data_IF_187250132326
#
_entry.id   IF_187250132326
#
_cell.length_a   1.000
_cell.length_b   1.000
_cell.length_c   1.000
_cell.angle_alpha   90.00
_cell.angle_beta   90.00
_cell.angle_gamma   90.00
#
_symmetry.space_group_name_H-M   'P 1'
#
loop_
_entity.id
_entity.type
_entity.pdbx_description
1 polymer ?
#
# COMPACT_ATOMS: atom_id res chain seq x y z
N UNK A 1 10.13 -23.09 -8.04
CA UNK A 1 8.81 -23.48 -7.29
C UNK A 1 7.57 -23.57 -9.12
N UNK A 2 6.59 -24.40 -8.37
CA UNK A 2 5.48 -24.15 -9.26
C UNK A 2 4.78 -22.67 -8.96
N UNK A 3 4.14 -22.23 -9.91
CA UNK A 3 3.80 -20.88 -9.55
C UNK A 3 2.82 -21.16 -9.03
N UNK A 4 2.00 -21.64 -9.06
CA UNK A 4 0.78 -22.08 -8.48
C UNK A 4 0.85 -22.11 -6.70
N UNK A 5 1.44 -22.88 -6.36
CA UNK A 5 2.61 -22.97 -4.59
C UNK A 5 2.51 -21.55 -4.30
N UNK A 6 3.35 -20.33 -5.51
CA UNK A 6 3.18 -19.27 -5.19
C UNK A 6 1.96 -18.71 -4.33
N UNK A 7 0.83 -18.86 -6.03
CA UNK A 7 -0.18 -17.89 -5.61
C UNK A 7 -1.22 -18.55 -4.51
N UNK A 8 -1.17 -19.50 -4.08
CA UNK A 8 -1.42 -20.45 -3.25
C UNK A 8 -1.01 -19.40 -1.48
N UNK A 9 0.35 -19.42 -1.25
CA UNK A 9 1.54 -18.69 -0.46
C UNK A 9 0.30 -17.18 -0.55
N UNK A 10 0.23 -16.52 -1.12
CA UNK A 10 -0.69 -15.54 -1.47
C UNK A 10 -1.86 -15.29 -0.90
N UNK A 11 -2.77 -15.98 -1.57
CA UNK A 11 -3.87 -16.26 -1.09
C UNK A 11 -5.14 -16.88 -0.31
N UNK A 12 -3.60 -17.90 0.63
CA UNK A 12 -3.56 -17.98 1.89
C UNK A 12 -3.74 -17.14 2.98
N UNK A 13 -2.85 -16.18 2.75
CA UNK A 13 -2.98 -14.83 3.37
C UNK A 13 -3.87 -13.62 3.05
N UNK A 14 -3.96 -13.45 1.86
CA UNK A 14 -4.99 -12.38 1.31
C UNK A 14 -6.01 -13.17 0.21
N UNK A 15 -7.26 -13.89 1.15
CA UNK A 15 -7.97 -14.45 0.20
C UNK A 15 -8.55 -13.54 -1.25
N UNK A 16 -8.74 -14.04 -2.39
CA UNK A 16 -9.53 -13.60 -3.18
C UNK A 16 -10.88 -12.84 -3.29
N UNK A 17 -11.93 -13.64 -2.09
CA UNK A 17 -13.23 -12.76 -2.24
C UNK A 17 -13.04 -12.27 -0.83
N UNK A 18 -11.86 -11.31 -0.43
CA UNK A 18 -11.93 -10.53 0.03
C UNK A 18 -11.14 -8.99 -0.65
N UNK A 19 -11.11 -9.30 -2.10
CA UNK A 19 -11.30 -7.66 -3.47
C UNK A 19 -12.73 -7.36 -2.76
N UNK A 20 -12.47 -6.64 -3.46
CA UNK A 20 -13.67 -5.61 -3.91
C UNK A 20 -14.07 -6.18 -5.07
N UNK A 21 -16.14 -5.81 -5.35
CA UNK A 21 -16.36 -6.13 -6.27
C UNK A 21 -15.83 -5.45 -7.79
N UNK A 22 -15.09 -4.43 -7.57
CA UNK A 22 -14.27 -3.93 -8.54
C UNK A 22 -13.41 -3.92 -9.24
N UNK A 23 -12.62 -4.79 -8.37
CA UNK A 23 -11.06 -5.35 -8.60
C UNK A 23 -10.91 -6.25 -9.77
N UNK A 24 -9.47 -5.88 -9.40
CA UNK A 24 -8.97 -7.09 -10.51
C UNK A 24 -7.72 -7.58 -10.03
N UNK A 25 -7.77 -7.91 -8.79
CA UNK A 25 -6.69 -8.95 -8.32
C UNK A 25 -7.12 -10.31 -8.54
N UNK A 26 -5.69 -11.08 -8.95
CA UNK A 26 -5.38 -12.24 -8.89
C UNK A 26 -4.69 -12.19 -10.16
N UNK A 27 -5.03 -13.32 -11.33
CA UNK A 27 -3.81 -13.02 -12.61
C UNK A 27 -3.89 -12.26 -13.58
N UNK A 28 -3.31 -11.31 -13.50
CA UNK A 28 -3.73 -10.44 -14.59
C UNK A 28 -2.64 -10.80 -16.18
N UNK A 29 -1.55 -11.65 -16.00
CA UNK A 29 -1.04 -12.13 -16.81
C UNK A 29 -0.43 -13.73 -16.77
N UNK A 30 -1.21 -14.52 -17.38
CA UNK A 30 -0.56 -15.76 -17.27
C UNK A 30 -0.41 -16.61 -18.40
N UNK A 31 0.89 -17.02 -18.28
CA UNK A 31 1.83 -17.60 -19.35
C UNK A 31 1.91 -19.25 -19.21
N UNK A 32 2.49 -20.00 -20.24
CA UNK A 32 2.39 -21.05 -20.13
C UNK A 32 3.77 -21.97 -19.50
N UNK A 33 4.50 -21.27 -18.72
CA UNK A 33 5.43 -21.61 -17.99
C UNK A 33 4.65 -22.02 -16.65
N UNK A 34 5.51 -23.09 -15.94
CA UNK A 34 5.22 -24.12 -14.79
C UNK A 34 5.88 -23.44 -13.52
N UNK A 35 7.39 -23.17 -13.63
CA UNK A 35 8.07 -23.13 -12.99
C UNK A 35 9.10 -21.76 -12.73
N UNK A 36 8.98 -21.16 -11.59
CA UNK A 36 9.10 -19.76 -11.27
C UNK A 36 10.92 -20.00 -10.39
N UNK A 37 11.78 -19.43 -10.64
CA UNK A 37 12.78 -19.34 -9.41
C UNK A 37 13.00 -17.89 -9.01
N UNK A 38 12.56 -16.78 -10.16
CA UNK A 38 12.82 -15.39 -9.42
C UNK A 38 11.54 -14.91 -9.58
N UNK A 39 11.34 -13.75 -8.70
CA UNK A 39 9.53 -13.07 -8.20
C UNK A 39 10.80 -11.72 -8.55
N UNK A 40 9.89 -10.52 -9.18
CA UNK A 40 10.06 -9.56 -9.16
C UNK A 40 8.77 -8.59 -8.07
N UNK A 41 8.56 -7.82 -7.28
CA UNK A 41 7.98 -6.92 -6.53
C UNK A 41 8.15 -5.63 -7.16
N UNK A 42 6.88 -5.44 -7.19
CA UNK A 42 6.44 -3.78 -7.38
C UNK A 42 4.94 -3.61 -7.05
N UNK A 43 4.82 -1.85 -6.33
CA UNK A 43 3.67 -1.64 -6.07
C UNK A 43 3.22 -1.62 -7.94
N UNK A 44 2.74 -1.28 -8.66
CA UNK A 44 2.58 -0.93 -9.91
C UNK A 44 3.53 -1.02 -10.96
N UNK A 45 2.79 -2.28 -12.41
CA UNK A 45 3.44 -2.95 -13.15
C UNK A 45 3.28 -1.25 -14.17
N UNK A 46 4.80 -1.18 -14.95
CA UNK A 46 5.06 0.15 -15.98
C UNK A 46 6.32 -0.67 -17.05
N UNK A 47 5.98 0.22 -18.15
CA UNK A 47 7.18 -0.37 -19.21
C UNK A 47 8.37 -0.45 -18.65
N UNK A 48 8.83 0.27 -17.70
CA UNK A 48 10.55 0.17 -16.72
C UNK A 48 10.43 -1.00 -16.10
N UNK A 49 9.26 -1.29 -14.97
CA UNK A 49 9.15 -2.14 -14.28
C UNK A 49 9.27 -3.56 -15.14
N UNK A 50 8.58 -3.75 -16.32
CA UNK A 50 8.59 -5.00 -17.67
C UNK A 50 10.03 -4.93 -18.03
N UNK A 51 10.63 -3.71 -18.35
CA UNK A 51 12.34 -3.54 -19.07
C UNK A 51 13.11 -4.31 -17.85
N UNK A 52 13.25 -4.11 -16.12
CA UNK A 52 13.76 -4.16 -15.20
C UNK A 52 13.62 -5.81 -14.89
N UNK A 53 12.30 -6.57 -15.05
CA UNK A 53 12.15 -7.87 -14.87
C UNK A 53 12.76 -8.73 -16.02
N UNK A 54 12.43 -8.09 -16.69
CA UNK A 54 13.55 -8.93 -18.62
C UNK A 54 14.85 -8.86 -18.46
N UNK A 55 15.42 -7.69 -17.71
CA UNK A 55 16.87 -8.11 -17.72
C UNK A 55 17.55 -8.49 -16.63
N UNK A 56 16.67 -8.43 -15.31
CA UNK A 56 17.22 -9.10 -14.16
C UNK A 56 16.65 -11.01 -14.45
N UNK A 57 16.15 -11.42 -15.45
CA UNK A 57 15.45 -12.56 -15.94
C UNK A 57 14.76 -12.88 -14.77
N UNK A 58 13.73 -12.16 -14.73
CA UNK A 58 12.57 -12.88 -13.38
C UNK A 58 12.00 -13.72 -14.33
N UNK A 59 11.07 -14.21 -13.65
CA UNK A 59 10.06 -15.31 -14.36
C UNK A 59 9.05 -15.14 -14.05
N UNK A 60 8.44 -13.68 -13.13
CA UNK A 60 7.13 -13.70 -13.25
C UNK A 60 7.38 -11.92 -11.83
N UNK A 61 6.17 -11.77 -11.38
CA UNK A 61 5.93 -10.21 -11.28
C UNK A 61 4.91 -10.01 -10.52
N UNK A 62 5.14 -9.59 -8.97
CA UNK A 62 3.88 -9.78 -8.27
C UNK A 62 3.79 -8.67 -7.79
N UNK A 63 2.80 -7.70 -8.10
CA UNK A 63 2.35 -6.42 -7.97
C UNK A 63 1.33 -6.38 -7.29
N UNK A 64 1.48 -5.20 -6.14
CA UNK A 64 -0.06 -4.72 -5.49
C UNK A 64 -1.10 -3.86 -6.08
N UNK A 65 -0.79 -2.99 -7.25
CA UNK A 65 -1.96 -2.51 -8.22
C UNK A 65 -2.07 -3.28 -9.09
N UNK A 66 -3.63 -3.60 -9.91
CA UNK A 66 -3.82 -4.49 -10.64
C UNK A 66 -3.55 -3.66 -12.20
N UNK A 67 -3.61 -4.46 -13.38
CA UNK A 67 -3.78 -3.32 -15.06
C UNK A 67 -5.01 -3.90 -15.42
N UNK A 68 -6.15 -2.58 -15.18
CA UNK A 68 -7.40 -2.78 -15.88
C UNK A 68 -6.75 -3.11 -17.41
N UNK A 69 -6.06 -2.28 -17.96
CA UNK A 69 -5.78 -2.75 -19.22
C UNK A 69 -3.99 -3.59 -19.57
N UNK A 70 -3.95 -4.53 -19.77
CA UNK A 70 -2.51 -5.23 -19.96
C UNK A 70 -2.27 -4.81 -21.42
N UNK A 71 -1.24 -3.97 -21.90
CA UNK A 71 -0.12 -4.05 -23.18
C UNK A 71 0.27 -5.35 -23.84
N UNK A 72 0.14 -4.96 -24.86
CA UNK A 72 0.40 -6.82 -25.33
C UNK A 72 2.04 -7.14 -25.29
N UNK A 73 3.36 -5.84 -25.39
CA UNK A 73 3.96 -6.33 -24.68
C UNK A 73 4.41 -7.15 -23.80
N UNK A 74 3.56 -6.71 -22.49
CA UNK A 74 3.69 -8.17 -21.29
C UNK A 74 3.29 -9.08 -21.15
N UNK A 75 2.68 -9.39 -22.00
CA UNK A 75 1.84 -10.77 -21.92
C UNK A 75 3.04 -12.05 -21.96
N UNK A 76 3.68 -11.93 -22.19
CA UNK A 76 5.66 -13.07 -22.35
C UNK A 76 5.64 -13.18 -20.69
N UNK A 77 5.37 -12.64 -20.16
CA UNK A 77 6.00 -12.69 -18.01
C UNK A 77 4.76 -12.90 -17.15
N UNK A 78 4.56 -13.83 -16.45
CA UNK A 78 3.40 -14.06 -15.43
C UNK A 78 3.44 -12.63 -14.89
N UNK A 79 2.30 -11.70 -14.44
CA UNK A 79 1.96 -11.14 -13.60
C UNK A 79 0.79 -11.54 -12.67
N UNK A 80 1.36 -11.22 -11.57
CA UNK A 80 -0.20 -11.93 -10.27
C UNK A 80 -0.09 -10.54 -9.60
N UNK A 81 -1.30 -10.23 -9.06
CA UNK A 81 -1.53 -9.00 -8.33
C UNK A 81 -1.94 -9.20 -7.27
N UNK A 82 -1.74 -8.97 -6.02
CA UNK A 82 -2.99 -9.13 -4.80
C UNK A 82 -3.38 -7.34 -4.22
N UNK A 83 -4.39 -6.55 -4.30
CA UNK A 83 -4.39 -5.56 -4.07
C UNK A 83 -5.77 -5.42 -3.20
N UNK A 84 -7.03 -5.11 -3.25
CA UNK A 84 -8.00 -4.53 -2.20
C UNK A 84 -8.22 -5.79 -1.59
N UNK A 85 -7.88 -6.74 -1.58
CA UNK A 85 -7.61 -7.99 -1.28
C UNK A 85 -6.79 -8.01 0.26
N UNK A 86 -5.40 -7.54 -0.42
CA UNK A 86 -4.44 -7.59 0.38
C UNK A 86 -4.85 -6.30 1.46
N UNK A 87 -5.19 -5.12 1.06
CA UNK A 87 -5.45 -3.88 1.35
C UNK A 87 -6.25 -4.42 2.68
N UNK A 88 -7.55 -5.22 2.83
CA UNK A 88 -8.18 -5.88 3.91
C UNK A 88 -7.80 -6.90 4.68
N UNK A 89 -6.79 -7.87 4.27
CA UNK A 89 -6.52 -8.73 5.43
C UNK A 89 -5.41 -8.21 6.20
N UNK A 90 -5.46 -8.66 7.20
CA UNK A 90 -4.73 -8.90 8.44
C UNK A 90 -3.49 -8.85 8.31
N UNK A 91 -2.37 -8.09 8.47
CA UNK A 91 -0.85 -7.63 8.33
C UNK A 91 -1.02 -7.23 6.79
N UNK A 92 -1.55 -7.71 6.24
CA UNK A 92 -1.75 -6.64 4.71
C UNK A 92 -0.91 -4.74 4.46
N UNK A 93 -1.56 -4.36 3.91
CA UNK A 93 -1.07 -2.56 3.74
C UNK A 93 -1.13 -1.62 4.68
N UNK A 94 -2.05 -1.39 5.06
CA UNK A 94 -2.42 -0.73 6.43
C UNK A 94 -1.33 -1.07 7.44
N UNK A 95 -1.27 -2.46 7.61
CA UNK A 95 -1.04 -2.62 8.85
C UNK A 95 0.79 -2.43 8.75
N UNK A 96 1.41 -3.08 7.40
CA UNK A 96 3.05 -2.87 7.42
C UNK A 96 2.89 -1.01 7.28
N UNK A 97 2.13 -0.17 6.72
CA UNK A 97 2.63 0.81 7.35
C UNK A 97 2.95 1.25 9.02
N UNK A 98 1.77 0.64 9.36
CA UNK A 98 1.70 0.99 11.08
C UNK A 98 2.78 0.51 11.45
N UNK A 99 3.37 -0.89 11.54
CA UNK A 99 4.53 -1.29 11.82
C UNK A 99 5.93 -0.84 11.60
N UNK A 100 5.42 0.01 10.29
CA UNK A 100 6.87 0.41 9.85
C UNK A 100 7.04 1.80 10.68
N UNK A 101 6.24 2.48 11.24
CA UNK A 101 6.00 3.76 12.09
C UNK A 101 6.36 3.41 13.40
N UNK A 102 6.68 1.77 13.76
CA UNK A 102 6.80 1.62 15.29
C UNK A 102 5.76 1.76 15.73
N UNK A 103 4.69 1.27 15.24
CA UNK A 103 3.44 1.20 16.22
C UNK A 103 2.29 0.00 15.68
N UNK A 104 1.32 -0.33 16.81
CA UNK A 104 0.88 -1.61 16.72
C UNK A 104 -0.70 -1.23 16.49
N UNK A 105 -1.46 -1.91 15.62
CA UNK A 105 -3.13 -2.02 15.39
C UNK A 105 -3.67 -2.49 17.09
N UNK A 106 -5.15 -1.82 17.54
CA UNK A 106 -5.25 -1.82 18.54
C UNK A 106 -6.75 -2.34 18.30
N UNK A 107 -7.21 -2.14 17.21
CA UNK A 107 -8.50 -2.47 16.61
C UNK A 107 -8.52 -2.32 14.92
N UNK A 108 -9.51 -2.74 14.02
CA UNK A 108 -10.36 -3.06 12.81
C UNK A 108 -11.20 -2.77 12.59
N UNK A 109 -11.37 -2.18 11.58
CA UNK A 109 -12.87 -2.23 10.84
C UNK A 109 -12.64 -1.85 9.26
N UNK A 110 -13.32 -2.66 8.40
CA UNK A 110 -12.79 -3.49 7.20
C UNK A 110 -11.39 -2.66 6.37
N UNK A 111 -11.17 -1.34 5.44
CA UNK A 111 -10.05 -1.21 5.59
C UNK A 111 -9.00 -0.10 6.55
N UNK A 112 -9.60 0.05 7.51
CA UNK A 112 -9.55 1.17 8.47
C UNK A 112 -8.66 0.32 9.75
N UNK A 113 -7.54 0.82 9.91
CA UNK A 113 -6.69 0.43 11.32
C UNK A 113 -6.79 1.33 12.07
N UNK A 114 -6.79 0.96 13.68
CA UNK A 114 -6.83 2.08 14.42
C UNK A 114 -5.91 1.69 15.42
N UNK A 115 -4.83 2.72 15.54
CA UNK A 115 -4.14 2.53 16.85
C UNK A 115 -4.10 4.00 17.71
N UNK A 116 -3.87 3.48 19.01
CA UNK A 116 -3.96 4.16 20.27
C UNK A 116 -2.37 4.29 20.51
N UNK A 117 -2.51 5.92 20.59
CA UNK A 117 -0.94 6.50 20.75
C UNK A 117 -1.39 8.29 20.85
N UNK A 118 -0.89 8.40 22.10
CA UNK A 118 -1.06 9.84 22.39
C UNK A 118 0.16 10.78 21.98
N UNK A 119 0.01 11.65 21.35
CA UNK A 119 0.92 12.33 21.06
C UNK A 119 0.18 13.63 20.45
N UNK A 120 1.06 14.57 20.20
CA UNK A 120 0.84 15.72 19.60
C UNK A 120 0.81 15.82 17.82
N UNK A 121 -0.24 16.60 17.61
CA UNK A 121 -0.44 16.50 16.08
C UNK A 121 1.20 16.99 15.26
N UNK A 122 2.00 17.94 16.06
CA UNK A 122 3.04 18.65 15.17
C UNK A 122 3.71 16.88 15.36
N UNK A 123 4.46 16.32 16.56
CA UNK A 123 5.55 15.65 17.03
C UNK A 123 4.83 14.07 15.95
N UNK A 124 3.82 14.08 15.61
CA UNK A 124 3.09 12.91 14.82
C UNK A 124 3.21 13.33 13.47
N UNK A 125 3.30 14.58 13.20
CA UNK A 125 3.82 15.03 11.65
C UNK A 125 5.00 14.40 11.06
N UNK A 126 5.62 15.25 12.60
CA UNK A 126 7.51 14.96 12.47
C UNK A 126 7.63 13.44 12.40
N UNK A 127 7.02 12.65 12.58
CA UNK A 127 7.20 10.97 12.98
C UNK A 127 6.79 10.55 11.22
N UNK A 128 5.38 10.83 11.01
CA UNK A 128 5.65 10.64 9.24
C UNK A 128 6.03 10.86 8.58
N UNK A 129 6.80 12.18 8.49
CA UNK A 129 7.72 13.14 7.41
C UNK A 129 8.98 12.36 7.44
N UNK A 130 9.28 11.45 8.38
CA UNK A 130 10.51 10.49 8.05
C UNK A 130 10.06 9.39 7.15
N UNK A 131 8.72 9.07 6.61
CA UNK A 131 8.58 8.51 5.40
C UNK A 131 8.22 9.29 4.43
N UNK A 132 7.26 10.11 4.14
CA UNK A 132 7.64 11.01 3.27
C UNK A 132 7.38 12.55 3.26
N UNK A 133 8.57 12.93 2.81
CA UNK A 133 9.02 13.83 2.28
C UNK A 133 7.74 15.12 1.54
N UNK A 134 6.21 14.49 1.15
CA UNK A 134 5.37 15.72 0.40
C UNK A 134 4.51 15.28 1.58
N UNK A 135 4.55 15.01 2.65
CA UNK A 135 3.74 14.95 3.73
C UNK A 135 3.07 16.15 4.06
N UNK A 136 1.33 16.17 3.82
CA UNK A 136 0.57 17.88 4.02
C UNK A 136 -0.47 16.78 5.20
N UNK A 137 -1.00 17.84 5.86
CA UNK A 137 -1.85 18.09 6.90
C UNK A 137 -3.20 18.79 7.33
N UNK A 138 -4.04 18.57 7.62
CA UNK A 138 -5.04 19.33 7.55
C UNK A 138 -5.55 19.36 9.27
N UNK A 139 -5.77 20.56 9.99
CA UNK A 139 -6.05 20.46 11.16
C UNK A 139 -7.03 21.57 11.81
N UNK A 140 -8.33 21.79 10.90
CA UNK A 140 -8.86 22.77 10.90
C UNK A 140 -9.70 23.18 12.30
N UNK A 141 -9.80 21.96 12.91
CA UNK A 141 -10.05 22.27 14.46
C UNK A 141 -9.43 23.33 15.57
N UNK A 142 -7.88 22.95 15.29
CA UNK A 142 -6.74 23.28 15.95
C UNK A 142 -6.54 22.57 17.32
N UNK A 143 -6.42 21.29 17.02
CA UNK A 143 -6.24 20.38 17.78
C UNK A 143 -4.87 20.23 18.34
N UNK A 144 -4.99 19.74 19.30
CA UNK A 144 -3.26 20.08 20.15
C UNK A 144 -2.55 18.53 20.35
N UNK A 145 -3.63 17.97 21.08
CA UNK A 145 -3.34 16.52 21.06
C UNK A 145 -4.07 15.09 20.80
N UNK A 146 -3.54 14.21 20.08
CA UNK A 146 -4.64 12.98 19.75
C UNK A 146 -4.04 11.76 19.95
N UNK A 147 -5.06 10.75 20.01
CA UNK A 147 -5.15 9.42 21.31
C UNK A 147 -5.75 8.61 20.64
N UNK A 148 -6.13 8.63 19.79
CA UNK A 148 -6.23 7.36 18.68
C UNK A 148 -6.52 7.99 17.06
N UNK A 149 -6.01 7.09 16.48
CA UNK A 149 -5.62 7.47 14.91
C UNK A 149 -5.52 6.38 14.46
N UNK A 150 -6.26 6.63 13.16
CA UNK A 150 -6.98 5.70 12.41
C UNK A 150 -6.34 6.07 10.93
N UNK A 151 -6.27 4.61 10.47
CA UNK A 151 -5.19 4.96 9.31
C UNK A 151 -6.18 4.06 8.34
N UNK A 152 -5.50 4.18 6.50
CA UNK A 152 -5.82 3.28 5.59
C UNK A 152 -4.56 4.32 4.37
N UNK A 153 -4.04 3.15 3.81
CA UNK A 153 -3.04 3.49 3.17
C UNK A 153 -3.72 3.60 1.63
N UNK A 154 -2.95 4.27 0.51
CA UNK A 154 -3.49 4.32 -0.76
C UNK A 154 -4.33 5.73 -0.42
N UNK A 155 -5.38 5.50 -1.32
CA UNK A 155 -6.83 6.69 -1.35
C UNK A 155 -7.77 5.95 -0.62
N UNK A 156 -8.07 6.22 0.68
CA UNK A 156 -8.67 6.00 1.46
C UNK A 156 -9.40 7.32 2.24
N UNK A 157 -9.57 8.36 1.19
CA UNK A 157 -10.67 9.39 1.81
C UNK A 157 -12.16 9.05 2.31
N UNK A 158 -13.22 7.84 0.97
CA UNK A 158 -14.01 7.54 1.82
C UNK A 158 -14.57 7.04 3.24
N UNK A 159 -13.22 6.29 3.53
CA UNK A 159 -13.41 5.71 5.28
C UNK A 159 -13.45 7.17 6.16
N UNK A 160 -12.99 8.56 6.37
CA UNK A 160 -12.44 9.13 7.02
C UNK A 160 -13.64 9.44 7.90
N UNK A 161 -15.14 9.35 7.54
CA UNK A 161 -16.28 9.53 8.52
C UNK A 161 -16.71 8.18 9.17
N UNK A 162 -16.48 6.77 8.54
CA UNK A 162 -16.24 6.12 9.52
C UNK A 162 -14.70 6.50 10.77
N UNK A 163 -13.71 6.47 9.89
CA UNK A 163 -12.68 6.38 11.05
C UNK A 163 -13.40 7.57 12.71
N UNK A 164 -13.87 8.68 12.38
CA UNK A 164 -14.02 10.01 12.76
C UNK A 164 -15.08 9.25 14.21
N UNK A 165 -16.49 8.72 13.02
CA UNK A 165 -17.73 8.43 14.26
C UNK A 165 -17.15 6.61 14.76
N UNK A 166 -16.42 5.86 14.72
CA UNK A 166 -15.57 5.37 15.81
C UNK A 166 -14.37 5.75 16.57
N UNK A 167 -14.55 7.46 16.63
CA UNK A 167 -14.07 8.10 17.56
C UNK A 167 -12.75 8.50 17.59
N UNK A 168 -12.01 8.45 16.34
CA UNK A 168 -10.66 8.87 15.58
C UNK A 168 -10.68 10.39 15.99
N UNK A 169 -9.34 10.46 16.95
CA UNK A 169 -8.92 12.11 16.35
C UNK A 169 -8.48 12.50 15.36
N UNK A 170 -7.94 11.86 14.93
CA UNK A 170 -6.82 11.79 13.65
C UNK A 170 -6.65 10.27 13.01
N UNK A 171 -6.89 10.99 11.13
CA UNK A 171 -6.62 9.74 9.95
C UNK A 171 -5.84 10.35 9.10
N UNK A 172 -4.87 9.03 8.40
CA UNK A 172 -3.59 8.78 7.49
C UNK A 172 -3.91 8.14 6.61
N UNK A 173 -3.83 8.97 5.20
CA UNK A 173 -4.24 8.31 3.96
C UNK A 173 -3.47 8.91 2.98
N UNK A 174 -3.27 8.39 2.02
CA UNK A 174 -2.85 9.63 0.73
C UNK A 174 -4.16 9.76 -0.31
N UNK A 175 -3.57 10.55 -1.33
CA UNK A 175 -4.37 11.50 -2.33
C UNK A 175 -5.25 11.96 -1.68
N UNK A 176 -5.35 12.62 -0.88
CA UNK A 176 -6.43 13.13 0.18
C UNK A 176 -7.04 14.77 -1.00
N UNK A 177 -8.14 14.65 -1.41
CA UNK A 177 -8.78 16.12 -1.80
C UNK A 177 -8.86 17.30 -1.28
N UNK A 178 -8.95 18.37 -2.05
CA UNK A 178 -8.97 19.32 -1.38
C UNK A 178 -10.49 19.95 -0.64
N UNK A 179 -11.44 19.58 -1.22
CA UNK A 179 -12.85 19.50 -0.60
C UNK A 179 -13.14 18.48 0.68
N UNK A 180 -12.56 17.28 0.30
CA UNK A 180 -12.28 16.74 2.12
C UNK A 180 -11.47 17.02 3.20
N UNK A 181 -10.16 17.78 2.71
CA UNK A 181 -9.32 18.45 3.88
C UNK A 181 -10.39 19.71 4.23
N UNK A 182 -10.94 20.44 3.43
CA UNK A 182 -11.40 21.69 4.23
C UNK A 182 -13.04 21.28 5.09
N UNK A 183 -13.14 20.43 4.85
CA UNK A 183 -14.85 19.94 5.43
C UNK A 183 -14.29 18.76 6.73
N UNK A 184 -12.89 18.60 6.83
CA UNK A 184 -12.92 17.74 7.99
C UNK A 184 -13.04 17.83 9.57
N UNK A 185 -13.77 17.29 10.23
CA UNK A 185 -13.18 17.32 11.60
C UNK A 185 -12.54 16.94 12.72
N UNK A 186 -11.55 15.87 12.01
CA UNK A 186 -10.78 15.58 12.45
C UNK A 186 -9.35 16.05 11.65
N UNK A 187 -8.13 15.23 12.54
CA UNK A 187 -6.60 15.67 11.65
C UNK A 187 -6.76 14.92 10.97
N UNK A 188 -6.56 15.42 9.85
CA UNK A 188 -6.23 14.22 8.02
C UNK A 188 -4.54 14.91 7.89
N UNK A 189 -3.38 13.39 8.10
CA UNK A 189 -2.32 13.64 7.09
C UNK A 189 -2.51 12.61 5.86
N UNK A 190 -2.18 13.35 4.93
CA UNK A 190 -2.00 12.90 3.82
C UNK A 190 -0.26 12.36 3.60
N UNK A 191 0.26 10.95 3.23
CA UNK A 191 1.65 10.56 3.40
C UNK A 191 1.74 10.93 1.63
N UNK A 192 0.69 10.46 0.60
CA UNK A 192 1.05 10.42 -0.63
C UNK A 192 0.52 8.95 -0.56
N UNK A 193 0.10 8.47 -1.63
CA UNK A 193 -0.17 6.81 -2.08
C UNK A 193 0.80 6.12 -2.43
N UNK A 194 1.79 6.49 -3.13
CA UNK A 194 2.78 5.37 -2.80
C UNK A 194 3.91 5.46 -1.50
N UNK A 195 4.11 5.97 -0.91
CA UNK A 195 4.36 6.46 0.42
C UNK A 195 4.24 5.73 1.36
N UNK A 196 2.64 5.07 1.24
CA UNK A 196 1.77 4.60 2.10
C UNK A 196 1.90 3.43 2.20
N UNK A 197 2.15 2.82 0.85
CA UNK A 197 1.90 1.88 0.53
C UNK A 197 2.86 0.76 0.39
N UNK A 198 4.14 1.53 0.01
CA UNK A 198 5.33 0.81 -0.39
C UNK A 198 6.30 -0.16 0.39
N UNK A 199 5.53 -0.21 1.49
CA UNK A 199 6.22 -1.44 2.64
C UNK A 199 5.45 -2.67 2.59
N UNK A 200 4.43 -2.40 1.84
CA UNK A 200 3.32 -3.99 1.94
C UNK A 200 3.80 -5.38 0.75
N UNK A 201 5.17 -4.39 0.24
CA UNK A 201 5.91 -5.25 -0.74
C UNK A 201 6.68 -6.51 0.20
N UNK A 202 6.98 -6.08 1.37
CA UNK A 202 7.53 -6.67 2.29
C UNK A 202 6.90 -7.91 2.71
N UNK A 203 5.37 -7.85 2.64
CA UNK A 203 4.49 -9.04 2.89
C UNK A 203 4.73 -10.44 1.46
N UNK A 204 4.75 -9.89 0.47
CA UNK A 204 5.19 -11.05 -0.54
C UNK A 204 6.83 -11.34 -0.12
N UNK A 205 7.54 -10.73 0.03
CA UNK A 205 9.22 -11.14 0.32
C UNK A 205 9.25 -11.88 1.76
N UNK A 206 7.78 -12.22 2.44
CA UNK A 206 7.99 -12.88 3.91
C UNK A 206 7.42 -14.29 3.28
N UNK A 207 6.48 -13.98 2.68
CA UNK A 207 5.68 -15.08 2.06
C UNK A 207 6.38 -16.40 1.10
N UNK A 208 7.52 -15.53 0.45
CA UNK A 208 8.34 -15.94 -0.86
C UNK A 208 9.78 -16.28 -0.01
N UNK A 209 9.83 -16.43 1.47
CA UNK A 209 11.56 -16.24 1.92
C UNK A 209 11.76 -17.95 1.89
N UNK A 210 12.82 -18.33 1.00
CA UNK A 210 13.69 -19.39 0.89
C UNK A 210 12.54 -20.39 0.00
N UNK A 211 11.77 -20.28 -0.45
CA UNK A 211 11.03 -20.43 -1.78
C UNK A 211 11.46 -20.39 -2.94
N UNK A 212 11.77 -19.13 -3.33
CA UNK A 212 12.32 -18.52 -4.78
C UNK A 212 12.94 -17.15 -4.54
N UNK A 213 13.79 -16.76 -5.46
CA UNK A 213 14.63 -15.88 -5.22
C UNK A 213 13.47 -14.42 -5.48
N UNK A 214 13.65 -13.23 -4.46
CA UNK A 214 13.10 -12.02 -4.32
C UNK A 214 13.83 -10.81 -5.05
N UNK A 215 13.26 -10.41 -5.94
CA UNK A 215 14.01 -8.81 -5.64
C UNK A 215 12.86 -7.69 -5.96
N UNK A 216 12.94 -6.61 -4.97
CA UNK A 216 12.61 -5.24 -5.74
C UNK A 216 12.90 -4.65 -6.83
N UNK A 217 11.52 -4.18 -7.54
CA UNK A 217 11.70 -3.03 -8.48
C UNK A 217 12.61 -1.81 -8.03
N UNK A 218 13.01 -1.17 -8.79
CA UNK A 218 13.39 0.22 -8.81
C UNK A 218 11.92 1.11 -9.14
N UNK A 219 11.94 1.77 -8.36
CA UNK A 219 10.35 2.63 -8.05
C UNK A 219 10.36 3.74 -7.37
N UNK A 220 9.44 4.53 -7.26
CA UNK A 220 9.22 5.98 -6.69
C UNK A 220 8.40 6.74 -6.61
N UNK A 221 7.95 7.36 -6.23
CA UNK A 221 6.63 8.00 -6.40
C UNK A 221 6.66 9.20 -7.36
N UNK A 222 5.89 9.48 -8.35
CA UNK A 222 5.99 9.85 -9.64
C UNK A 222 5.63 11.50 -9.19
N UNK A 223 5.58 11.77 -8.64
CA UNK A 223 5.84 13.53 -7.53
C UNK A 223 7.17 13.69 -6.92
N UNK A 224 7.55 15.07 -7.30
CA UNK A 224 9.17 15.28 -6.85
C UNK A 224 8.71 16.71 -6.51
N UNK A 225 9.46 16.93 -4.92
CA UNK A 225 9.37 17.82 -3.90
C UNK A 225 10.26 19.00 -4.40
N UNK A 226 10.06 20.22 -5.03
CA UNK A 226 10.86 21.34 -5.35
C UNK A 226 11.09 22.30 -4.28
N UNK A 227 12.23 21.95 -3.54
CA UNK A 227 12.87 22.10 -2.19
C UNK A 227 12.87 24.18 -2.61
N UNK A 228 12.03 24.96 -2.29
CA UNK A 228 12.73 26.38 -2.33
C UNK A 228 13.72 26.56 -1.46
N UNK A 229 14.91 26.52 -1.57
CA UNK A 229 15.96 27.26 -0.63
C UNK A 229 15.68 28.67 -0.86
N UNK A 230 15.22 29.62 0.26
CA UNK A 230 15.57 30.77 0.64
C UNK A 230 16.61 31.09 0.84
#
# INVERSE_FOLDING_TARGET
>A
MDKNQIIKLIENFAPLHLAEEWDCSGWIVETGRRDVSKVMLCLTVTDDIIKQAKSQKCDMIISHHPLFFVPFNYKDIDIYCAHTNLDRAKGGTTDTLIANLGLEVSSEDDFVRYVDFETSVNDFAKKLSAISKNLRYVNNKNVQNIKKIAFCAGSGSEFISLAKDNGADAYVTGDLKFHTALDSEIVLYDLGHFESEIFVLRVFEELLRGQVEVIYAKESSPFETISCTK
#
